data_IF_764298628387
#
_entry.id   IF_764298628387
#
_cell.length_a   1.000
_cell.length_b   1.000
_cell.length_c   1.000
_cell.angle_alpha   90.00
_cell.angle_beta   90.00
_cell.angle_gamma   90.00
#
_symmetry.space_group_name_H-M   'P 1'
#
loop_
_entity.id
_entity.type
_entity.pdbx_description
1 polymer ?
#
# COMPACT_ATOMS: atom_id res chain seq x y z
N UNK A 1 38.18 9.08 9.65
CA UNK A 1 40.06 8.70 9.81
C UNK A 1 40.33 10.04 10.70
N UNK A 2 40.32 10.92 9.76
CA UNK A 2 40.74 12.65 10.31
C UNK A 2 40.73 12.90 11.95
N UNK A 3 39.38 12.67 11.77
CA UNK A 3 39.06 13.45 13.57
C UNK A 3 39.73 12.45 14.75
N UNK A 4 40.13 11.46 14.25
CA UNK A 4 40.66 10.24 15.04
C UNK A 4 42.15 10.66 15.22
N UNK A 5 42.65 10.64 14.54
CA UNK A 5 44.05 11.09 14.91
C UNK A 5 44.14 12.71 15.55
N UNK A 6 42.94 13.90 14.90
CA UNK A 6 43.41 15.12 15.75
C UNK A 6 42.94 15.11 17.18
N UNK A 7 42.06 14.29 17.61
CA UNK A 7 42.06 13.66 19.28
C UNK A 7 42.94 12.84 19.74
N UNK A 8 43.86 12.44 18.82
CA UNK A 8 44.92 11.54 19.53
C UNK A 8 45.93 12.98 19.70
N UNK A 9 46.41 13.43 18.98
CA UNK A 9 47.04 14.75 18.52
C UNK A 9 47.10 15.71 19.32
N UNK A 10 45.75 15.84 20.30
CA UNK A 10 45.59 16.89 21.53
C UNK A 10 45.67 16.05 23.15
N UNK A 11 46.06 15.23 22.54
CA UNK A 11 45.93 14.58 24.20
C UNK A 11 45.24 13.81 24.77
N UNK A 12 44.10 13.55 24.08
CA UNK A 12 42.54 12.88 24.70
C UNK A 12 42.97 11.72 24.89
N UNK A 13 43.13 11.10 26.29
CA UNK A 13 43.42 9.69 26.60
C UNK A 13 42.27 8.68 26.00
N UNK A 14 42.94 7.78 25.80
CA UNK A 14 42.32 6.38 24.98
C UNK A 14 40.80 6.60 25.47
N UNK A 15 41.04 6.18 26.97
CA UNK A 15 39.52 5.89 28.19
C UNK A 15 38.81 7.29 28.11
N UNK A 16 38.93 8.55 27.87
CA UNK A 16 37.81 9.40 27.32
C UNK A 16 37.21 9.39 25.94
N UNK A 17 37.74 8.53 25.16
CA UNK A 17 37.26 8.57 23.35
C UNK A 17 36.36 7.28 23.75
N UNK A 18 36.84 6.09 24.30
CA UNK A 18 36.01 5.17 24.84
C UNK A 18 34.95 5.28 25.89
N UNK A 19 34.96 6.45 26.85
CA UNK A 19 33.97 6.61 27.61
C UNK A 19 32.83 7.23 26.97
N UNK A 20 33.60 8.70 25.76
CA UNK A 20 32.38 9.14 25.15
C UNK A 20 31.79 8.42 23.88
N UNK A 21 32.00 7.69 23.30
CA UNK A 21 32.14 6.55 22.44
C UNK A 21 30.95 5.50 23.03
N UNK A 22 31.18 4.83 24.26
CA UNK A 22 30.36 4.22 24.75
C UNK A 22 28.69 5.20 25.21
N UNK A 23 29.31 6.19 25.96
CA UNK A 23 28.13 6.96 26.54
C UNK A 23 27.02 7.20 25.39
N UNK A 24 27.85 7.54 23.89
CA UNK A 24 26.98 7.53 22.89
C UNK A 24 26.04 6.95 22.50
N UNK A 25 26.28 5.48 22.92
CA UNK A 25 26.04 4.07 21.92
C UNK A 25 25.17 3.73 23.27
N UNK A 26 25.33 4.35 24.41
CA UNK A 26 24.02 3.61 25.53
C UNK A 26 22.60 4.02 25.13
N UNK A 27 21.59 3.55 25.10
CA UNK A 27 20.38 4.31 24.80
C UNK A 27 19.40 4.82 25.78
N UNK A 28 19.20 6.08 25.50
CA UNK A 28 18.31 6.47 26.74
C UNK A 28 16.94 6.01 26.48
N UNK A 29 16.63 5.67 27.43
CA UNK A 29 15.18 5.02 27.76
C UNK A 29 13.90 5.80 28.19
N UNK A 30 13.34 6.43 27.48
CA UNK A 30 12.51 7.06 28.06
C UNK A 30 10.86 6.50 27.50
N UNK A 31 10.32 6.22 28.60
CA UNK A 31 8.86 5.83 28.74
C UNK A 31 8.81 4.41 27.57
N UNK A 32 9.64 3.45 27.96
CA UNK A 32 10.04 2.14 27.39
C UNK A 32 10.29 2.12 26.00
N UNK A 33 11.14 3.25 25.30
CA UNK A 33 11.72 2.74 24.19
C UNK A 33 13.33 3.50 24.21
N UNK A 34 14.06 2.63 23.66
CA UNK A 34 15.64 2.77 23.58
C UNK A 34 16.10 3.61 22.62
N UNK A 35 16.00 4.96 22.97
CA UNK A 35 16.57 6.03 22.74
C UNK A 35 18.22 6.31 22.29
N UNK A 36 18.72 5.96 20.84
CA UNK A 36 20.21 6.13 20.55
C UNK A 36 20.57 7.20 19.52
N UNK A 37 21.63 7.82 20.07
CA UNK A 37 21.55 8.91 18.89
C UNK A 37 22.15 7.81 17.41
N UNK A 38 22.75 7.13 17.17
CA UNK A 38 22.95 6.06 16.21
C UNK A 38 21.67 5.54 15.77
N UNK A 39 20.48 5.51 16.65
CA UNK A 39 18.78 5.04 16.09
C UNK A 39 18.38 6.02 15.55
N UNK A 40 18.74 7.30 15.50
CA UNK A 40 18.30 8.51 14.87
C UNK A 40 18.79 8.73 13.46
N UNK A 41 20.12 8.60 13.51
CA UNK A 41 21.07 8.22 11.84
C UNK A 41 20.30 7.06 11.44
N UNK A 42 20.13 6.57 11.43
CA UNK A 42 19.90 4.93 10.77
C UNK A 42 18.23 5.49 10.47
N UNK A 43 17.57 6.04 11.82
CA UNK A 43 16.19 6.39 10.88
C UNK A 43 15.75 7.22 10.23
N UNK A 44 16.68 8.39 10.20
CA UNK A 44 17.45 9.69 9.04
C UNK A 44 17.59 8.94 7.95
N UNK A 45 18.63 7.84 7.68
CA UNK A 45 18.93 7.56 6.23
C UNK A 45 17.38 6.44 6.35
N UNK A 46 17.11 5.68 6.31
CA UNK A 46 15.73 4.79 6.23
C UNK A 46 14.72 6.01 5.75
N UNK A 47 14.54 6.92 6.43
CA UNK A 47 13.59 7.78 5.30
C UNK A 47 14.41 8.56 4.28
N UNK A 48 15.63 9.24 4.47
CA UNK A 48 16.60 9.37 2.71
C UNK A 48 15.94 8.21 1.93
N UNK A 49 16.18 7.03 2.46
CA UNK A 49 16.30 5.96 0.99
C UNK A 49 14.78 5.70 0.83
N UNK A 50 14.17 5.29 1.49
CA UNK A 50 12.39 5.91 1.25
C UNK A 50 11.92 6.55 0.25
N UNK A 51 12.50 7.87 0.79
CA UNK A 51 12.40 9.24 -0.77
C UNK A 51 12.80 8.56 -1.72
N UNK A 52 13.99 8.11 -1.73
CA UNK A 52 14.63 7.40 -3.18
C UNK A 52 13.54 6.71 -3.90
N UNK A 53 12.87 5.97 -3.22
CA UNK A 53 12.48 5.19 -3.59
C UNK A 53 10.73 5.55 -3.81
N UNK A 54 10.18 6.20 -3.18
CA UNK A 54 9.23 7.11 -3.70
C UNK A 54 9.04 7.59 -5.00
N UNK A 55 10.31 8.60 -4.95
CA UNK A 55 10.80 9.08 -6.42
C UNK A 55 11.01 8.09 -7.36
N UNK A 56 11.65 7.38 -7.49
CA UNK A 56 12.25 6.21 -7.94
C UNK A 56 10.74 5.45 -8.81
N UNK A 57 9.81 5.09 -7.87
CA UNK A 57 8.67 4.15 -8.20
C UNK A 57 7.57 5.29 -8.76
N UNK A 58 7.10 6.74 -8.48
CA UNK A 58 6.67 7.91 -9.41
C UNK A 58 7.22 8.03 -10.20
N UNK A 59 8.67 7.93 -10.92
CA UNK A 59 9.43 8.04 -11.89
C UNK A 59 9.36 6.70 -13.22
N UNK A 60 9.21 5.39 -12.67
CA UNK A 60 9.45 3.97 -13.44
C UNK A 60 7.95 3.64 -13.73
N UNK A 61 6.95 4.25 -12.45
CA UNK A 61 5.81 4.37 -13.07
C UNK A 61 4.98 5.20 -14.27
N UNK A 62 5.44 6.11 -13.92
CA UNK A 62 4.65 7.57 -14.55
C UNK A 62 5.13 6.72 -16.37
N UNK A 63 6.82 6.74 -16.61
CA UNK A 63 7.86 6.65 -17.60
C UNK A 63 7.88 4.98 -18.29
N UNK A 64 7.92 4.65 -17.63
CA UNK A 64 7.71 2.99 -18.31
C UNK A 64 6.49 2.22 -18.34
N UNK A 65 5.84 2.25 -17.20
CA UNK A 65 4.16 1.19 -17.18
C UNK A 65 3.11 2.18 -17.50
N UNK A 66 3.19 3.42 -17.41
CA UNK A 66 1.97 3.77 -18.25
C UNK A 66 2.34 4.99 -19.73
N UNK A 67 3.20 4.98 -20.02
CA UNK A 67 4.11 5.87 -21.11
C UNK A 67 3.24 4.94 -22.56
N UNK A 68 2.71 3.86 -22.61
CA UNK A 68 2.05 3.75 -23.94
C UNK A 68 0.25 2.82 -23.24
N UNK A 69 -0.25 3.14 -21.92
CA UNK A 69 -1.36 2.98 -21.73
C UNK A 69 -2.38 4.13 -21.92
N UNK A 70 -4.05 3.70 -22.41
CA UNK A 70 -4.49 4.83 -22.91
C UNK A 70 -5.61 5.25 -21.48
N UNK A 71 -4.76 4.82 -20.37
CA UNK A 71 -5.35 5.08 -19.27
C UNK A 71 -5.09 6.51 -18.74
N UNK A 72 -6.32 7.03 -18.41
CA UNK A 72 -6.59 8.31 -18.06
C UNK A 72 -5.27 9.06 -16.86
N UNK A 73 -4.71 10.22 -16.90
CA UNK A 73 -4.14 10.54 -16.51
C UNK A 73 -4.46 10.67 -14.61
N UNK A 74 -5.44 11.23 -14.67
CA UNK A 74 -5.75 11.01 -13.15
C UNK A 74 -6.00 9.65 -12.55
N UNK A 75 -6.14 8.45 -13.33
CA UNK A 75 -5.80 7.41 -12.63
C UNK A 75 -4.88 7.12 -12.37
N UNK A 76 -3.85 7.14 -13.53
CA UNK A 76 -2.63 6.75 -13.04
C UNK A 76 -1.72 7.73 -12.08
N UNK A 77 -2.04 8.85 -11.72
CA UNK A 77 -1.79 9.93 -10.66
C UNK A 77 -1.93 9.04 -9.30
N UNK A 78 -3.63 8.67 -9.01
CA UNK A 78 -4.08 7.93 -8.39
C UNK A 78 -3.31 6.77 -7.85
N UNK A 79 -3.05 5.78 -8.57
CA UNK A 79 -1.83 4.65 -8.45
C UNK A 79 -1.00 5.08 -8.23
N UNK A 80 -0.46 5.91 -9.25
CA UNK A 80 1.41 5.96 -8.57
C UNK A 80 1.43 6.81 -7.06
N UNK A 81 0.35 7.50 -6.48
CA UNK A 81 -0.24 8.26 -5.30
C UNK A 81 -0.28 6.96 -3.70
N UNK A 82 -1.53 5.94 -4.43
CA UNK A 82 -1.42 5.06 -4.08
C UNK A 82 0.15 4.19 -3.21
N UNK A 83 0.45 3.80 -4.51
CA UNK A 83 1.74 3.29 -4.25
C UNK A 83 2.76 4.10 -3.49
N UNK A 84 3.13 5.28 -3.81
CA UNK A 84 4.17 6.00 -2.70
C UNK A 84 3.80 5.78 -1.37
N UNK A 85 2.00 5.79 -1.16
CA UNK A 85 1.46 5.96 0.30
C UNK A 85 1.87 4.79 0.64
N UNK A 86 2.28 3.70 0.63
CA UNK A 86 2.43 2.08 0.90
C UNK A 86 3.84 2.50 1.12
N UNK A 87 4.72 2.87 0.30
CA UNK A 87 6.49 2.86 0.43
C UNK A 87 6.68 3.52 1.66
N UNK A 88 6.03 4.74 1.81
CA UNK A 88 6.11 5.53 2.56
C UNK A 88 5.62 5.04 4.30
N UNK A 89 4.57 4.04 4.07
CA UNK A 89 4.17 3.31 5.27
C UNK A 89 5.20 2.27 5.86
N UNK A 90 6.18 1.41 5.04
CA UNK A 90 6.84 0.54 4.75
C UNK A 90 7.95 1.47 5.68
N UNK A 91 8.44 2.46 5.61
CA UNK A 91 9.85 3.45 5.51
C UNK A 91 9.41 4.12 6.85
N UNK A 92 7.86 4.47 7.19
CA UNK A 92 8.27 4.73 8.55
C UNK A 92 7.99 3.64 9.68
N UNK A 93 7.52 2.08 9.08
CA UNK A 93 7.42 1.27 10.28
C UNK A 93 9.14 1.14 10.52
N UNK A 94 9.68 0.89 10.09
CA UNK A 94 11.35 0.74 9.57
C UNK A 94 11.83 1.65 10.03
N UNK A 95 11.83 3.24 9.92
CA UNK A 95 12.60 4.30 10.69
C UNK A 95 11.84 4.01 12.16
N UNK A 96 10.48 3.83 12.56
CA UNK A 96 10.39 3.92 13.93
C UNK A 96 11.39 2.00 14.45
N UNK A 97 11.26 1.53 14.38
CA UNK A 97 12.21 0.15 14.71
C UNK A 97 14.07 0.71 14.66
N UNK A 98 14.13 1.50 13.82
CA UNK A 98 15.72 1.92 13.71
C UNK A 98 15.41 2.80 15.23
N UNK A 99 14.65 3.89 15.61
CA UNK A 99 14.60 4.60 16.77
C UNK A 99 14.33 3.49 17.77
N UNK A 100 14.31 2.42 18.17
CA UNK A 100 14.41 1.63 19.03
C UNK A 100 12.95 1.15 19.28
N UNK A 101 12.00 1.37 18.73
CA UNK A 101 10.56 1.07 19.17
C UNK A 101 10.35 -0.29 19.13
N UNK A 102 9.52 -1.05 20.40
CA UNK A 102 9.03 -2.28 20.32
C UNK A 102 8.75 -2.94 19.32
N UNK A 103 9.45 -3.61 18.47
CA UNK A 103 8.80 -4.91 17.75
C UNK A 103 7.39 -4.93 17.61
N UNK A 104 7.06 -5.79 18.68
CA UNK A 104 5.99 -6.66 18.91
C UNK A 104 4.88 -5.06 19.02
N UNK A 105 4.92 -3.98 19.69
CA UNK A 105 4.20 -2.87 19.88
C UNK A 105 3.53 -2.27 18.05
N UNK A 106 5.05 -2.24 17.66
CA UNK A 106 4.83 -2.15 16.21
C UNK A 106 3.53 -2.78 15.15
N UNK A 107 4.30 -4.29 15.66
CA UNK A 107 3.65 -5.19 14.78
C UNK A 107 1.88 -5.22 14.99
N UNK A 108 1.38 -5.10 16.58
CA UNK A 108 0.40 -4.74 17.22
C UNK A 108 -0.17 -3.66 16.17
N UNK A 109 0.51 -2.41 16.14
CA UNK A 109 -0.26 -0.97 15.39
C UNK A 109 -0.54 -1.20 14.33
N UNK A 110 0.55 -2.15 13.77
CA UNK A 110 0.50 -1.99 12.27
C UNK A 110 -0.15 -2.87 11.59
N UNK A 111 -0.34 -3.96 12.55
CA UNK A 111 -1.52 -5.00 12.12
C UNK A 111 -2.43 -4.80 12.36
N UNK A 112 -3.01 -3.25 13.40
CA UNK A 112 -4.49 -2.96 13.74
C UNK A 112 -4.67 -2.29 12.64
N UNK A 113 -3.58 -1.37 12.01
CA UNK A 113 -3.92 -0.60 10.88
C UNK A 113 -4.34 -1.76 9.84
N UNK A 114 -3.80 -2.84 9.65
CA UNK A 114 -4.10 -3.51 8.03
C UNK A 114 -5.20 -4.11 8.36
N UNK A 115 -5.45 -4.79 9.44
CA UNK A 115 -7.05 -5.16 9.96
C UNK A 115 -8.13 -4.23 9.27
N UNK A 116 -8.07 -2.86 9.64
CA UNK A 116 -8.89 -1.92 9.20
C UNK A 116 -8.78 -1.38 8.30
N UNK A 117 -7.98 -1.41 7.40
CA UNK A 117 -7.69 -0.96 5.96
C UNK A 117 -8.55 -2.52 5.14
N UNK A 118 -8.11 -3.72 5.54
CA UNK A 118 -8.97 -5.03 5.00
C UNK A 118 -10.03 -4.75 5.40
N UNK A 119 -11.02 -4.83 6.38
CA UNK A 119 -12.33 -4.08 6.62
C UNK A 119 -13.11 -3.23 5.25
N UNK A 120 -12.25 -2.21 5.30
CA UNK A 120 -12.49 -1.16 4.80
C UNK A 120 -12.28 -1.48 3.14
N UNK A 121 -11.54 -2.43 2.59
CA UNK A 121 -11.14 -3.04 1.33
C UNK A 121 -11.95 -4.07 1.02
N UNK A 122 -12.88 -4.62 1.88
CA UNK A 122 -13.80 -6.07 1.75
C UNK A 122 -14.25 -6.43 0.71
N UNK A 123 -15.48 -4.49 0.17
CA UNK A 123 -15.89 -5.40 -0.82
C UNK A 123 -15.65 -5.34 -2.00
N UNK A 124 -14.60 -4.07 -2.04
CA UNK A 124 -13.77 -4.20 -3.41
C UNK A 124 -13.26 -5.56 -3.79
N UNK A 125 -12.30 -6.17 -2.63
CA UNK A 125 -11.71 -7.40 -2.85
C UNK A 125 -12.86 -8.42 -3.39
N UNK A 126 -13.88 -8.69 -2.93
CA UNK A 126 -15.28 -9.57 -3.19
C UNK A 126 -15.78 -9.42 -4.54
N UNK A 127 -15.80 -8.21 -4.64
CA UNK A 127 -16.25 -7.45 -6.14
C UNK A 127 -15.00 -8.26 -7.14
N UNK A 128 -13.93 -8.00 -6.89
CA UNK A 128 -12.84 -8.65 -7.75
C UNK A 128 -12.63 -10.04 -7.97
N UNK A 129 -13.12 -10.94 -6.44
CA UNK A 129 -12.82 -11.98 -6.62
C UNK A 129 -14.24 -12.77 -7.63
N UNK A 130 -15.53 -12.13 -7.30
CA UNK A 130 -16.52 -12.42 -7.71
C UNK A 130 -16.41 -12.41 -9.69
N UNK A 131 -15.76 -11.14 -9.45
CA UNK A 131 -15.80 -10.99 -11.15
C UNK A 131 -14.44 -11.87 -12.17
N UNK A 132 -13.67 -12.32 -11.19
CA UNK A 132 -12.86 -13.29 -11.72
C UNK A 132 -13.40 -14.33 -12.03
N UNK A 133 -13.78 -14.66 -10.90
CA UNK A 133 -15.14 -16.04 -11.48
C UNK A 133 -15.97 -15.99 -12.03
N UNK A 134 -16.56 -15.11 -12.94
CA UNK A 134 -17.55 -14.70 -13.93
C UNK A 134 -16.66 -14.87 -15.35
N UNK A 135 -15.53 -14.38 -15.32
CA UNK A 135 -14.58 -14.27 -16.43
C UNK A 135 -13.89 -15.80 -16.32
N UNK A 136 -13.84 -16.54 -15.47
CA UNK A 136 -13.28 -17.96 -15.88
C UNK A 136 -14.58 -19.28 -15.68
N UNK A 137 -15.54 -19.10 -14.95
CA UNK A 137 -16.74 -19.82 -15.46
C UNK A 137 -17.75 -19.35 -16.65
N UNK A 138 -18.08 -17.98 -16.49
CA UNK A 138 -18.62 -17.65 -17.48
C UNK A 138 -20.64 -18.02 -17.59
N UNK A 139 -20.93 -18.30 -16.53
CA UNK A 139 -22.19 -18.73 -15.80
C UNK A 139 -23.25 -17.67 -16.64
N UNK A 140 -22.97 -16.51 -17.24
CA UNK A 140 -23.41 -14.95 -17.07
C UNK A 140 -22.81 -14.95 -18.70
N UNK A 141 -23.22 -14.87 -20.38
CA UNK A 141 -22.49 -14.48 -21.41
C UNK A 141 -22.94 -12.63 -21.49
N UNK A 142 -21.99 -12.04 -22.71
CA UNK A 142 -22.75 -10.57 -23.07
C UNK A 142 -24.04 -11.39 -24.23
N UNK A 143 -25.48 -10.54 -23.99
CA UNK A 143 -25.97 -11.24 -25.05
C UNK A 143 -27.17 -12.27 -24.36
N UNK A 144 -26.93 -12.60 -22.74
CA UNK A 144 -27.75 -13.05 -22.22
C UNK A 144 -28.66 -11.79 -21.44
N UNK A 145 -29.91 -12.68 -21.71
CA UNK A 145 -31.22 -11.92 -20.61
C UNK A 145 -31.06 -12.21 -19.07
N UNK A 146 -31.11 -11.31 -18.33
CA UNK A 146 -30.84 -11.23 -16.87
C UNK A 146 -32.07 -10.76 -16.23
N UNK A 147 -32.64 -10.80 -15.09
CA UNK A 147 -33.77 -10.49 -14.38
C UNK A 147 -32.45 -9.97 -12.90
N UNK A 148 -32.91 -8.50 -12.64
CA UNK A 148 -32.31 -7.99 -11.34
C UNK A 148 -33.36 -7.15 -10.81
N UNK A 149 -33.48 -7.35 -9.59
CA UNK A 149 -34.56 -6.75 -8.49
C UNK A 149 -35.78 -6.61 -9.35
N UNK A 150 -36.43 -7.53 -10.53
CA UNK A 150 -37.67 -7.68 -11.22
C UNK A 150 -37.68 -6.49 -12.21
N UNK A 151 -36.65 -6.72 -12.53
CA UNK A 151 -35.73 -5.37 -13.69
C UNK A 151 -35.43 -6.51 -14.79
N UNK A 152 -36.13 -6.44 -15.92
CA UNK A 152 -35.21 -7.42 -17.25
C UNK A 152 -34.41 -6.37 -18.12
N UNK A 153 -32.94 -7.33 -18.42
CA UNK A 153 -32.23 -6.55 -19.53
C UNK A 153 -30.89 -7.40 -19.56
N UNK A 154 -30.53 -7.18 -20.73
CA UNK A 154 -29.66 -7.76 -21.70
C UNK A 154 -28.04 -7.56 -21.27
N UNK A 155 -27.15 -8.36 -21.07
CA UNK A 155 -26.05 -7.87 -20.69
C UNK A 155 -24.77 -7.60 -21.94
N UNK A 156 -24.82 -6.64 -21.78
CA UNK A 156 -23.75 -5.63 -22.93
C UNK A 156 -22.51 -6.11 -22.94
N UNK A 157 -21.84 -6.13 -21.57
CA UNK A 157 -20.50 -6.14 -21.23
C UNK A 157 -20.41 -6.30 -19.41
N UNK A 158 -19.21 -7.43 -19.68
CA UNK A 158 -18.92 -7.94 -18.11
C UNK A 158 -17.60 -7.42 -18.17
N UNK A 159 -17.35 -6.07 -16.86
CA UNK A 159 -16.38 -6.07 -16.65
C UNK A 159 -15.57 -6.64 -15.26
N UNK A 160 -14.35 -6.48 -14.99
CA UNK A 160 -13.81 -7.70 -13.63
C UNK A 160 -14.68 -7.56 -12.09
N UNK A 161 -15.08 -5.96 -12.27
CA UNK A 161 -15.63 -5.39 -10.63
C UNK A 161 -17.29 -5.23 -10.77
N UNK A 162 -17.97 -5.60 -12.51
CA UNK A 162 -19.24 -4.78 -12.76
C UNK A 162 -19.73 -5.17 -13.92
N UNK A 163 -21.14 -5.84 -14.18
CA UNK A 163 -21.82 -5.98 -15.13
C UNK A 163 -22.73 -4.97 -15.80
N UNK A 164 -22.39 -4.14 -16.99
CA UNK A 164 -23.05 -3.63 -17.84
C UNK A 164 -24.51 -4.25 -18.55
N UNK A 165 -25.80 -4.18 -17.69
CA UNK A 165 -27.00 -4.17 -18.55
C UNK A 165 -27.77 -3.54 -18.98
N UNK A 166 -28.50 -3.50 -20.37
CA UNK A 166 -29.35 -2.58 -20.66
C UNK A 166 -30.75 -2.72 -20.48
N UNK A 167 -31.37 -2.35 -19.61
CA UNK A 167 -32.68 -2.60 -19.94
C UNK A 167 -33.85 -2.50 -21.45
N UNK A 168 -35.26 -3.18 -21.17
CA UNK A 168 -36.12 -2.79 -22.26
C UNK A 168 -36.51 -1.27 -22.12
N UNK A 169 -36.35 -0.62 -21.23
CA UNK A 169 -36.48 1.06 -21.42
C UNK A 169 -35.05 1.67 -21.89
N UNK A 170 -34.07 0.77 -22.68
CA UNK A 170 -32.73 1.63 -22.43
C UNK A 170 -31.99 1.95 -21.63
N UNK A 171 -32.30 1.68 -20.38
CA UNK A 171 -31.31 2.74 -19.18
C UNK A 171 -30.40 1.55 -19.18
N UNK A 172 -28.61 2.26 -18.87
CA UNK A 172 -28.46 1.53 -18.25
C UNK A 172 -27.15 1.30 -17.08
N UNK A 173 -27.46 -0.13 -16.75
CA UNK A 173 -27.55 -0.38 -15.54
C UNK A 173 -26.01 -1.06 -14.83
N UNK A 174 -25.29 -0.29 -13.78
CA UNK A 174 -23.89 -1.10 -13.81
C UNK A 174 -23.90 -1.70 -12.49
N UNK A 175 -24.02 -2.82 -12.54
CA UNK A 175 -24.09 -3.79 -11.34
C UNK A 175 -22.85 -4.14 -11.01
N UNK A 176 -22.58 -3.95 -9.98
CA UNK A 176 -21.75 -4.70 -9.24
C UNK A 176 -21.36 -6.35 -9.03
N UNK A 177 -20.59 -7.16 -9.16
CA UNK A 177 -20.23 -8.89 -9.71
C UNK A 177 -21.14 -9.33 -8.05
N UNK A 178 -20.52 -8.93 -7.31
CA UNK A 178 -20.55 -9.40 -5.59
C UNK A 178 -22.57 -9.19 -5.57
N UNK A 179 -23.03 -9.07 -6.64
CA UNK A 179 -24.63 -9.11 -6.26
C UNK A 179 -25.30 -10.47 -6.65
N UNK A 180 -25.21 -11.78 -5.98
CA UNK A 180 -25.75 -12.98 -6.09
C UNK A 180 -27.12 -13.16 -6.20
N UNK A 181 -27.98 -11.98 -6.37
CA UNK A 181 -29.28 -12.00 -7.08
C UNK A 181 -29.75 -12.23 -8.61
N UNK A 182 -28.80 -12.54 -8.95
CA UNK A 182 -28.97 -12.46 -10.85
C UNK A 182 -29.87 -14.07 -11.36
N UNK A 183 -30.76 -13.86 -11.54
CA UNK A 183 -31.30 -15.34 -12.14
C UNK A 183 -31.11 -15.28 -13.32
N UNK A 184 -30.63 -16.18 -14.15
CA UNK A 184 -30.17 -16.10 -15.64
C UNK A 184 -31.90 -16.87 -15.76
N UNK A 185 -32.34 -16.39 -16.74
CA UNK A 185 -33.23 -17.42 -17.48
C UNK A 185 -32.65 -18.03 -18.77
N UNK A 186 -32.78 -19.36 -18.76
CA UNK A 186 -32.64 -20.02 -20.15
C UNK A 186 -33.77 -19.99 -20.68
N UNK A 187 -33.85 -19.22 -22.11
CA UNK A 187 -34.81 -20.02 -22.62
C UNK A 187 -34.85 -21.48 -23.55
#
# INVERSE_FOLDING_TARGET
>A
MIGLGLLLAWGAEKEVFLHTWKAIRQPLTVGGLELSLIGFVYAFLILLITRVFVLLWRYLFKQRLMAHSHIEEGTQESIATIGAYAIWGIGLLFGLGALGANSASLAVAFGSVGIGLGFGLQNIFNNFVSGLILLFERPIQVGNVVEINGIWGVVKKINVRSTLVQTYDNASLIIPVSYTHLRAHET
#
